data_IF_759391354921
#
_entry.id   IF_759391354921
#
_cell.length_a   1.000
_cell.length_b   1.000
_cell.length_c   1.000
_cell.angle_alpha   90.00
_cell.angle_beta   90.00
_cell.angle_gamma   90.00
#
_symmetry.space_group_name_H-M   'P 1'
#
loop_
_entity.id
_entity.type
_entity.pdbx_description
1 polymer ?
#
# COMPACT_ATOMS: atom_id res chain seq x y z
N UNK A 1 12.70 4.45 7.36
CA UNK A 1 12.96 3.75 8.58
C UNK A 1 13.33 2.47 7.73
N UNK A 2 12.61 1.84 7.24
CA UNK A 2 12.62 0.21 6.46
C UNK A 2 13.02 -0.03 5.52
N UNK A 3 13.49 1.10 4.60
CA UNK A 3 14.58 0.71 3.76
C UNK A 3 15.85 1.14 4.24
N UNK A 4 16.48 1.74 5.37
CA UNK A 4 17.70 2.26 6.02
C UNK A 4 17.56 0.22 6.57
N UNK A 5 16.91 0.06 7.32
CA UNK A 5 17.25 -1.85 7.80
C UNK A 5 17.54 -2.21 6.83
N UNK A 6 16.97 -2.59 5.60
CA UNK A 6 16.86 -3.71 4.11
C UNK A 6 18.39 -3.37 4.08
N UNK A 7 19.23 -1.83 3.58
CA UNK A 7 19.94 -1.67 3.65
C UNK A 7 21.60 -2.13 4.30
N UNK A 8 20.70 -1.58 5.91
CA UNK A 8 22.31 -2.73 6.60
C UNK A 8 22.47 -4.35 6.66
N UNK A 9 20.92 -4.87 6.42
CA UNK A 9 20.60 -5.93 6.36
C UNK A 9 21.73 -7.00 5.08
N UNK A 10 21.52 -5.63 4.15
CA UNK A 10 22.23 -6.57 2.85
C UNK A 10 23.79 -6.18 2.83
N UNK A 11 24.21 -4.82 3.63
CA UNK A 11 25.37 -4.79 3.94
C UNK A 11 26.47 -6.03 4.64
N UNK A 12 25.26 -6.73 5.78
CA UNK A 12 25.75 -7.87 7.00
C UNK A 12 25.76 -8.97 6.10
N UNK A 13 25.20 -8.52 4.75
CA UNK A 13 25.25 -10.65 4.17
C UNK A 13 23.57 -10.95 4.19
N UNK A 14 23.37 -10.29 4.94
CA UNK A 14 21.47 -11.03 5.43
C UNK A 14 20.36 -11.13 4.25
N UNK A 15 20.57 -11.62 3.78
CA UNK A 15 19.93 -11.42 2.35
C UNK A 15 18.47 -11.81 2.67
N UNK A 16 18.04 -12.89 3.49
CA UNK A 16 16.74 -13.14 3.33
C UNK A 16 15.84 -12.70 4.78
N UNK A 17 15.34 -11.83 4.23
CA UNK A 17 14.83 -11.21 5.20
C UNK A 17 13.00 -10.47 4.71
N UNK A 18 12.18 -10.42 6.13
CA UNK A 18 11.00 -9.71 6.06
C UNK A 18 11.29 -8.52 7.32
N UNK A 19 11.19 -6.94 6.66
CA UNK A 19 10.91 -6.20 7.68
C UNK A 19 9.52 -5.48 7.11
N UNK A 20 8.82 -5.38 8.58
CA UNK A 20 7.64 -4.68 8.90
C UNK A 20 7.86 -3.52 9.93
N UNK A 21 7.98 -2.50 9.68
CA UNK A 21 7.97 -0.92 10.44
C UNK A 21 7.05 0.05 10.23
N UNK A 22 5.84 -0.15 11.23
CA UNK A 22 4.62 0.60 10.85
C UNK A 22 3.64 0.15 10.01
N UNK A 23 3.78 -0.79 9.13
CA UNK A 23 3.38 -1.01 7.77
C UNK A 23 3.74 -0.73 6.62
N UNK A 24 5.01 -0.38 6.58
CA UNK A 24 5.85 -0.52 5.69
C UNK A 24 6.27 -1.80 5.84
N UNK A 25 6.66 -2.45 4.72
CA UNK A 25 7.53 -3.92 4.52
C UNK A 25 7.97 -3.98 3.47
N UNK A 26 9.70 -4.59 3.54
CA UNK A 26 10.53 -5.02 2.60
C UNK A 26 10.70 -6.35 3.18
N UNK A 27 10.13 -7.45 1.71
CA UNK A 27 10.68 -8.45 1.71
C UNK A 27 11.81 -8.54 0.73
N UNK A 28 12.85 -9.65 1.44
CA UNK A 28 13.87 -9.96 0.32
C UNK A 28 14.32 -11.18 0.42
N UNK A 29 14.73 -11.91 -0.47
CA UNK A 29 15.14 -13.26 -0.79
C UNK A 29 13.90 -14.72 -0.48
N UNK A 30 14.26 -15.27 0.74
CA UNK A 30 13.22 -16.80 0.82
C UNK A 30 13.21 -16.74 2.28
N UNK A 31 12.18 -17.52 2.25
CA UNK A 31 11.92 -17.80 3.70
C UNK A 31 11.84 -19.39 3.93
N UNK A 32 13.65 -20.09 4.43
CA UNK A 32 13.76 -21.37 4.19
C UNK A 32 12.93 -22.00 2.58
N UNK A 33 13.18 -21.21 2.02
CA UNK A 33 13.29 -21.86 0.57
C UNK A 33 12.06 -21.48 -0.41
N UNK A 34 11.13 -20.83 0.49
CA UNK A 34 9.75 -20.39 -0.07
C UNK A 34 9.88 -18.98 -0.38
N UNK A 35 9.00 -18.31 -1.15
CA UNK A 35 8.87 -17.27 -1.34
C UNK A 35 8.19 -16.97 0.39
N UNK A 36 8.58 -15.12 0.64
CA UNK A 36 7.78 -14.69 1.03
C UNK A 36 6.24 -13.96 1.12
N UNK A 37 5.32 -14.22 2.07
CA UNK A 37 3.91 -14.04 1.86
C UNK A 37 3.62 -12.95 2.54
N UNK A 38 3.06 -11.82 1.92
CA UNK A 38 2.64 -10.66 2.63
C UNK A 38 1.12 -10.18 2.61
N UNK A 39 0.21 -10.62 3.56
CA UNK A 39 -1.44 -10.64 3.34
C UNK A 39 -1.53 -8.83 3.76
N UNK A 40 -2.31 -8.37 2.67
CA UNK A 40 -3.10 -7.12 2.27
C UNK A 40 -4.17 -7.50 3.01
N UNK A 41 -4.43 -6.50 4.72
CA UNK A 41 -5.29 -6.53 5.53
C UNK A 41 -6.87 -6.11 4.92
N UNK A 42 -7.98 -6.44 5.13
CA UNK A 42 -9.36 -6.34 4.57
C UNK A 42 -9.71 -5.04 5.69
N UNK A 43 -9.51 -3.76 5.03
CA UNK A 43 -10.20 -2.50 5.68
C UNK A 43 -11.75 -2.90 6.27
N UNK A 44 -12.91 -3.42 6.12
CA UNK A 44 -13.71 -4.08 6.26
C UNK A 44 -14.02 -5.57 7.39
N UNK A 45 -12.80 -5.75 7.29
CA UNK A 45 -12.79 -7.04 8.24
C UNK A 45 -12.75 -6.75 9.73
N UNK A 46 -13.57 -7.42 10.29
CA UNK A 46 -13.22 -7.14 11.96
C UNK A 46 -12.20 -8.20 12.57
N UNK A 47 -11.82 -9.03 11.58
CA UNK A 47 -11.13 -9.93 11.70
C UNK A 47 -9.62 -9.94 11.22
N UNK A 48 -8.49 -10.76 11.28
CA UNK A 48 -7.01 -10.08 10.57
C UNK A 48 -7.08 -10.72 9.03
N UNK A 49 -8.30 -11.35 8.75
CA UNK A 49 -8.38 -11.66 7.02
C UNK A 49 -7.77 -10.38 5.85
N UNK A 50 -7.39 -11.12 5.07
CA UNK A 50 -6.10 -10.71 3.95
C UNK A 50 -7.34 -10.08 2.81
N UNK A 51 -6.91 -9.23 2.35
CA UNK A 51 -7.90 -9.38 0.64
C UNK A 51 -7.12 -9.83 -0.36
N UNK A 52 -5.42 -9.82 0.11
CA UNK A 52 -4.88 -10.20 -1.13
C UNK A 52 -3.68 -10.91 -0.80
N UNK A 53 -3.26 -11.69 -0.89
CA UNK A 53 -1.58 -12.45 -0.72
C UNK A 53 -0.60 -11.87 -1.63
N UNK A 54 0.12 -11.55 -1.23
CA UNK A 54 1.30 -11.18 -2.29
C UNK A 54 2.51 -12.03 -1.84
N UNK A 55 3.13 -12.17 -3.02
CA UNK A 55 4.49 -13.16 -2.98
C UNK A 55 5.27 -12.92 -3.78
N UNK A 56 6.95 -12.58 -3.22
CA UNK A 56 7.77 -12.27 -3.47
C UNK A 56 8.49 -12.82 -4.90
N UNK A 57 7.91 -14.00 -5.05
CA UNK A 57 8.85 -15.02 -6.11
C UNK A 57 9.88 -15.23 -5.59
N UNK A 58 10.90 -14.92 -4.16
CA UNK A 58 12.28 -14.99 -3.80
C UNK A 58 13.10 -13.60 -4.31
N UNK A 59 12.56 -12.59 -4.49
CA UNK A 59 13.05 -11.26 -5.06
C UNK A 59 13.15 -10.01 -4.26
N UNK A 60 13.49 -9.18 -3.97
CA UNK A 60 13.05 -7.68 -3.14
C UNK A 60 11.62 -7.27 -3.69
N UNK A 61 10.66 -7.00 -3.02
CA UNK A 61 9.03 -6.30 -2.99
C UNK A 61 9.40 -5.18 -1.28
N UNK A 62 8.79 -4.24 -2.08
CA UNK A 62 8.63 -3.32 -0.95
C UNK A 62 6.82 -3.17 -1.20
N UNK A 63 5.98 -2.67 0.11
CA UNK A 63 4.55 -3.11 0.17
C UNK A 63 4.80 -1.54 1.01
N UNK A 64 3.78 -0.88 0.73
CA UNK A 64 2.93 0.13 1.68
C UNK A 64 1.72 0.26 1.68
N UNK A 65 1.28 0.27 2.36
CA UNK A 65 -0.10 0.75 2.64
C UNK A 65 -0.82 2.35 3.02
N UNK A 66 -1.84 2.96 2.81
CA UNK A 66 -2.30 3.80 3.38
C UNK A 66 -3.86 3.81 2.77
N UNK A 67 -4.40 4.41 3.97
CA UNK A 67 -6.21 3.70 4.36
C UNK A 67 -6.69 4.98 5.09
N UNK A 68 -8.03 5.45 5.16
CA UNK A 68 -8.12 5.89 6.12
C UNK A 68 -9.58 5.46 6.82
N UNK A 69 -9.46 4.27 6.92
CA UNK A 69 -10.97 3.45 7.48
C UNK A 69 -10.24 3.17 9.06
N UNK A 70 -9.08 3.25 9.26
CA UNK A 70 -8.88 3.60 10.95
C UNK A 70 -8.50 4.57 11.62
N UNK A 71 -7.93 5.46 10.69
CA UNK A 71 -7.47 6.96 11.11
C UNK A 71 -8.27 8.12 10.88
N UNK A 72 -9.70 7.66 10.98
CA UNK A 72 -10.64 9.12 11.04
C UNK A 72 -10.95 9.84 12.10
N UNK A 73 -10.76 10.84 12.34
CA UNK A 73 -11.63 11.20 13.88
C UNK A 73 -12.97 12.22 12.78
N UNK A 74 -14.01 12.41 13.89
CA UNK A 74 -15.07 12.77 13.34
C UNK A 74 -14.74 14.51 14.50
N UNK A 75 -15.60 15.60 13.40
CA UNK A 75 -16.06 16.68 13.96
C UNK A 75 -16.85 17.03 14.40
N UNK A 76 -16.88 18.35 15.08
CA UNK A 76 -18.61 18.39 15.76
C UNK A 76 -19.64 18.62 15.62
N UNK A 77 -19.69 18.24 13.63
CA UNK A 77 -20.91 17.94 13.18
C UNK A 77 -20.87 16.98 12.60
N UNK A 78 -20.04 15.21 13.13
CA UNK A 78 -20.03 13.69 12.83
C UNK A 78 -19.21 13.69 11.30
N UNK A 79 -18.46 15.06 10.82
CA UNK A 79 -18.04 14.47 9.82
C UNK A 79 -16.76 13.69 9.49
N UNK A 80 -16.33 12.68 8.59
CA UNK A 80 -15.45 12.27 8.93
C UNK A 80 -14.60 13.26 8.64
N UNK A 81 -13.22 13.44 9.04
CA UNK A 81 -11.68 13.89 8.81
C UNK A 81 -10.85 13.21 9.18
N UNK A 82 -9.97 13.11 7.67
CA UNK A 82 -8.72 12.16 7.24
C UNK A 82 -7.84 13.16 7.95
N UNK A 83 -6.51 12.45 8.16
CA UNK A 83 -5.05 12.85 8.28
C UNK A 83 -4.85 13.75 7.09
N UNK A 84 -4.57 12.61 6.11
CA UNK A 84 -4.42 13.08 4.36
C UNK A 84 -5.18 14.44 4.12
N UNK A 85 -3.86 15.33 3.62
CA UNK A 85 -4.81 16.64 3.27
C UNK A 85 -4.01 17.05 1.64
N UNK A 86 -4.90 17.51 0.82
CA UNK A 86 -5.38 17.76 -0.50
C UNK A 86 -4.69 18.57 -0.21
N UNK A 87 -3.00 18.82 -1.18
CA UNK A 87 -2.31 19.96 -1.34
C UNK A 87 -2.71 21.41 -2.03
N UNK A 88 -3.41 21.04 -2.73
CA UNK A 88 -4.47 22.18 -4.02
C UNK A 88 -5.29 22.84 -3.11
N UNK A 89 -6.30 22.40 -2.24
CA UNK A 89 -7.13 22.78 -1.68
C UNK A 89 -6.78 22.99 -0.27
N UNK A 90 -5.90 22.36 0.62
CA UNK A 90 -5.57 22.65 1.65
C UNK A 90 -6.70 22.25 3.02
N UNK A 91 -7.55 21.18 2.25
CA UNK A 91 -8.72 20.53 2.82
C UNK A 91 -8.21 18.90 3.43
N UNK A 92 -8.75 18.39 4.09
CA UNK A 92 -8.71 17.00 4.56
C UNK A 92 -9.32 16.52 3.29
N UNK A 93 -9.46 15.33 2.70
CA UNK A 93 -9.17 14.55 1.32
C UNK A 93 -11.13 13.89 1.36
N UNK A 94 -11.57 14.29 0.38
CA UNK A 94 -12.86 13.27 0.38
C UNK A 94 -12.98 12.67 -0.69
N UNK A 95 -13.11 11.53 -0.55
CA UNK A 95 -12.77 9.99 -1.91
C UNK A 95 -13.33 8.62 -1.20
N UNK A 96 -13.81 7.73 -2.31
CA UNK A 96 -14.13 6.78 -2.13
C UNK A 96 -13.03 5.75 -1.90
N UNK A 97 -11.99 6.13 -1.69
CA UNK A 97 -10.57 4.92 -1.60
C UNK A 97 -10.53 4.70 -0.30
N UNK A 98 -10.64 3.31 0.45
CA UNK A 98 -10.97 3.13 1.62
C UNK A 98 -9.36 2.41 1.67
N UNK A 99 -8.62 1.87 0.96
CA UNK A 99 -7.40 1.29 1.19
C UNK A 99 -6.44 1.47 -0.21
N UNK A 100 -5.34 1.73 -0.14
CA UNK A 100 -4.45 2.12 -1.87
C UNK A 100 -3.16 1.31 -0.66
N UNK A 101 -2.60 0.20 -1.63
CA UNK A 101 -1.25 -0.10 -1.49
C UNK A 101 -0.93 0.17 -3.05
N UNK A 102 0.48 0.08 -2.55
CA UNK A 102 1.63 0.20 -3.70
C UNK A 102 2.85 -1.11 -3.32
N UNK A 103 3.43 -1.63 -4.55
CA UNK A 103 4.06 -2.55 -4.71
C UNK A 103 5.38 -2.35 -5.47
N UNK A 104 6.33 -1.89 -4.85
CA UNK A 104 7.14 -1.15 -5.53
C UNK A 104 8.92 -2.40 -5.82
N UNK A 105 9.49 -2.52 -6.69
CA UNK A 105 10.45 -3.41 -7.05
C UNK A 105 12.11 -3.21 -6.35
N UNK A 106 12.10 -1.76 -6.14
CA UNK A 106 13.36 -1.49 -5.57
C UNK A 106 13.35 -0.53 -4.12
N UNK A 107 12.42 0.15 -3.96
CA UNK A 107 12.59 1.10 -2.64
C UNK A 107 10.82 1.17 -1.96
N UNK A 108 11.22 0.83 -0.79
CA UNK A 108 9.91 1.10 0.06
C UNK A 108 9.70 3.19 0.28
N UNK A 109 10.57 3.10 0.02
CA UNK A 109 10.48 5.21 0.11
C UNK A 109 9.63 5.49 -0.77
N UNK A 110 9.98 4.66 -2.13
CA UNK A 110 8.64 5.24 -2.75
C UNK A 110 7.32 4.72 -2.85
N UNK A 111 7.54 3.14 -2.43
CA UNK A 111 5.79 2.61 -2.54
C UNK A 111 5.10 3.74 -0.79
N UNK A 112 5.62 4.09 -0.13
CA UNK A 112 5.64 5.01 1.14
C UNK A 112 4.39 6.31 0.04
N UNK A 113 5.59 7.02 -0.60
CA UNK A 113 5.56 7.97 -0.80
C UNK A 113 4.42 7.87 -1.66
N UNK A 114 4.15 7.00 -2.61
CA UNK A 114 3.19 6.67 -4.20
C UNK A 114 1.58 6.35 -3.10
N UNK A 115 1.55 5.42 -2.11
CA UNK A 115 0.44 4.96 -1.68
C UNK A 115 -0.27 6.28 -0.75
N UNK A 116 0.41 7.34 -0.17
CA UNK A 116 0.27 8.33 -0.06
C UNK A 116 -0.57 8.95 -1.14
N UNK A 117 0.44 9.72 -1.61
CA UNK A 117 0.26 10.46 -2.83
C UNK A 117 -0.88 10.09 -4.28
N UNK A 118 -1.71 8.75 -4.37
CA UNK A 118 -2.68 7.93 -4.74
C UNK A 118 -3.48 8.16 -4.13
N UNK A 119 -3.52 8.35 -2.43
CA UNK A 119 -4.91 8.29 -1.59
C UNK A 119 -5.44 10.05 -1.94
N UNK A 120 -4.30 10.39 -1.93
CA UNK A 120 -4.81 12.14 -2.18
C UNK A 120 -4.73 12.24 -3.42
N UNK A 121 -5.15 11.92 -4.55
CA UNK A 121 -5.07 12.02 -5.85
C UNK A 121 -7.17 11.14 -5.85
N UNK A 122 -7.52 10.36 -5.71
CA UNK A 122 -8.47 9.65 -5.72
C UNK A 122 -8.68 8.99 -6.54
N UNK A 123 -9.14 8.16 -6.63
CA UNK A 123 -9.49 6.48 -7.38
C UNK A 123 -9.14 6.79 -8.66
N UNK A 124 -9.32 7.96 -9.44
CA UNK A 124 -9.58 7.48 -11.43
C UNK A 124 -8.33 8.29 -11.51
N UNK A 125 -7.90 9.18 -11.05
CA UNK A 125 -6.29 9.75 -11.30
C UNK A 125 -5.28 9.21 -10.85
N UNK A 126 -5.63 8.68 -9.33
CA UNK A 126 -4.83 7.12 -8.64
C UNK A 126 -4.27 6.43 -9.97
N UNK A 127 -5.42 6.05 -10.59
CA UNK A 127 -5.16 4.57 -11.10
C UNK A 127 -4.62 5.05 -12.65
N UNK A 128 -5.03 5.97 -13.40
CA UNK A 128 -4.23 6.84 -14.63
C UNK A 128 -2.63 7.17 -14.66
N UNK A 129 -2.83 7.51 -13.25
CA UNK A 129 -1.15 8.06 -12.76
C UNK A 129 0.05 6.37 -12.63
N UNK A 130 -0.79 5.51 -11.63
CA UNK A 130 -0.17 4.34 -11.71
C UNK A 130 0.33 3.44 -12.75
N UNK A 131 -1.05 3.60 -13.86
CA UNK A 131 -0.55 2.81 -15.32
C UNK A 131 0.06 3.64 -16.38
N UNK A 132 0.34 5.29 -16.38
CA UNK A 132 1.14 5.71 -17.00
C UNK A 132 2.59 5.92 -16.30
N UNK A 133 2.58 5.09 -15.30
CA UNK A 133 3.89 5.02 -14.56
C UNK A 133 4.39 3.87 -14.75
N UNK A 134 4.31 2.70 -15.02
CA UNK A 134 4.25 1.75 -14.62
C UNK A 134 4.36 1.07 -13.07
N UNK A 135 3.59 1.56 -12.22
CA UNK A 135 3.50 1.18 -10.66
C UNK A 135 2.20 0.12 -10.57
N UNK A 136 2.70 -0.54 -9.31
CA UNK A 136 1.76 -1.96 -9.55
C UNK A 136 0.76 -0.95 -7.74
N UNK A 137 -0.20 -0.94 -8.48
CA UNK A 137 -1.51 -0.33 -7.40
C UNK A 137 -2.42 -1.25 -7.27
N UNK A 138 -2.96 -1.13 -6.39
CA UNK A 138 -4.14 -1.84 -5.73
C UNK A 138 -4.96 -0.52 -4.91
N UNK A 139 -6.10 -0.92 -5.21
CA UNK A 139 -7.20 0.38 -4.57
C UNK A 139 -8.64 -0.57 -3.98
N UNK A 140 -8.79 -0.49 -2.55
CA UNK A 140 -10.11 -1.12 -2.27
C UNK A 140 -11.00 0.14 -2.16
N UNK A 141 -11.72 0.35 -3.00
CA UNK A 141 -12.56 1.71 -3.18
C UNK A 141 -13.86 1.15 -2.74
N UNK A 142 -14.57 2.25 -1.92
CA UNK A 142 -16.62 1.96 -1.96
C UNK A 142 -17.41 2.81 -2.87
N UNK A 143 -17.89 2.41 -4.06
CA UNK A 143 -19.32 2.83 -4.35
C UNK A 143 -20.79 2.09 -4.41
N UNK A 144 -21.32 3.09 -4.51
CA UNK A 144 -23.02 2.46 -4.30
C UNK A 144 -23.26 1.45 -3.02
N UNK A 145 -22.66 1.35 -2.32
CA UNK A 145 -22.44 0.88 -0.97
C UNK A 145 -21.98 -0.60 -1.19
N UNK A 146 -21.08 -0.35 -2.55
CA UNK A 146 -20.33 -1.81 -2.57
C UNK A 146 -19.03 -1.67 -2.66
N UNK A 147 -18.08 -2.52 -2.49
CA UNK A 147 -16.60 -2.45 -2.18
C UNK A 147 -15.96 -3.26 -3.82
N UNK A 148 -15.05 -2.09 -3.81
CA UNK A 148 -14.45 -3.39 -5.24
C UNK A 148 -13.15 -2.87 -5.16
N UNK A 149 -11.82 -4.10 -5.33
CA UNK A 149 -10.91 -3.96 -5.37
C UNK A 149 -10.61 -3.96 -7.13
N UNK A 150 -9.52 -2.73 -7.51
CA UNK A 150 -9.20 -2.33 -8.47
C UNK A 150 -7.57 -2.56 -8.51
N UNK A 151 -6.84 -2.78 -9.83
CA UNK A 151 -5.67 -2.84 -9.74
C UNK A 151 -4.75 -2.11 -11.05
N UNK A 152 -3.76 -1.61 -10.88
CA UNK A 152 -2.96 -1.36 -12.29
C UNK A 152 -2.41 -2.34 -13.26
N UNK A 153 -2.76 -1.91 -14.35
CA UNK A 153 -1.59 -2.97 -15.45
C UNK A 153 -0.60 -3.59 -14.65
N UNK A 154 0.57 -2.83 -14.19
CA UNK A 154 1.65 -3.15 -13.57
C UNK A 154 1.22 -4.05 -12.33
N UNK A 155 0.32 -4.56 -11.59
CA UNK A 155 0.11 -5.31 -10.87
C UNK A 155 -0.26 -6.84 -10.78
N UNK A 156 -0.69 -6.83 -12.20
CA UNK A 156 -0.97 -8.38 -13.03
C UNK A 156 0.49 -9.03 -13.19
N UNK A 157 1.57 -8.01 -13.44
CA UNK A 157 2.99 -8.38 -13.95
C UNK A 157 3.88 -9.02 -12.66
N UNK A 158 3.56 -8.16 -11.40
CA UNK A 158 4.42 -8.35 -10.14
C UNK A 158 3.95 -9.14 -9.60
N UNK A 159 2.58 -9.16 -8.65
CA UNK A 159 1.73 -9.62 -7.83
C UNK A 159 1.37 -10.57 -8.06
N UNK A 160 1.43 -11.95 -8.91
CA UNK A 160 0.93 -13.21 -9.34
C UNK A 160 0.89 -14.10 -8.06
#
# INVERSE_FOLDING_TARGET
AVQMVHEYLIYENLLNHLIDIGGEIIVSGSNNEKPWAVGIQNPLSQSDDASVIIKNNNNFLAIASSGEYRNYKSNRNGEKITHTINPNTLESIKNNILSVTVVHETSATYADAYSTAFNAMGSELAMDTANNNDIALMLIIQSDNKINIIYSDKWYDLVK
#
